data_IF_765098933473
#
_entry.id   IF_765098933473
#
_cell.length_a   1.000
_cell.length_b   1.000
_cell.length_c   1.000
_cell.angle_alpha   90.00
_cell.angle_beta   90.00
_cell.angle_gamma   90.00
#
_symmetry.space_group_name_H-M   'P 1'
#
loop_
_entity.id
_entity.type
_entity.pdbx_description
1 polymer ?
#
# COMPACT_ATOMS: atom_id res chain seq x y z
N UNK A 1 -32.25 6.04 -25.33
CA UNK A 1 -30.97 6.46 -25.70
C UNK A 1 -30.21 7.42 -24.43
N UNK A 2 -29.79 6.73 -23.68
CA UNK A 2 -29.21 7.36 -22.27
C UNK A 2 -28.28 8.42 -22.63
N UNK A 3 -28.35 9.80 -22.52
CA UNK A 3 -27.32 10.73 -22.33
C UNK A 3 -25.94 10.73 -22.82
N UNK A 4 -24.87 11.31 -23.30
CA UNK A 4 -23.20 11.66 -22.88
C UNK A 4 -23.84 12.34 -21.86
N UNK A 5 -24.08 12.66 -21.23
CA UNK A 5 -24.07 13.25 -19.71
C UNK A 5 -24.36 12.08 -18.54
N UNK A 6 -24.81 11.37 -19.02
CA UNK A 6 -25.17 10.08 -17.76
C UNK A 6 -23.74 9.12 -17.64
N UNK A 7 -23.24 9.01 -18.86
CA UNK A 7 -22.25 8.22 -18.95
C UNK A 7 -20.98 9.32 -17.78
N UNK A 8 -20.76 10.08 -17.81
CA UNK A 8 -20.07 10.94 -17.24
C UNK A 8 -20.15 11.22 -15.48
N UNK A 9 -21.20 10.08 -14.97
CA UNK A 9 -21.46 10.22 -13.78
C UNK A 9 -21.30 8.88 -13.25
N UNK A 10 -21.12 7.66 -14.29
CA UNK A 10 -20.06 6.71 -13.84
C UNK A 10 -18.75 6.21 -13.94
N UNK A 11 -18.28 7.11 -14.49
CA UNK A 11 -16.77 7.14 -15.17
C UNK A 11 -15.64 7.73 -13.79
N UNK A 12 -16.16 8.99 -12.69
CA UNK A 12 -15.68 9.83 -12.54
C UNK A 12 -14.84 10.01 -10.59
N UNK A 13 -15.50 8.58 -10.46
CA UNK A 13 -14.49 8.20 -9.01
C UNK A 13 -13.74 7.02 -9.10
N UNK A 14 -13.21 6.26 -10.12
CA UNK A 14 -12.04 5.84 -9.97
C UNK A 14 -10.85 5.87 -11.02
N UNK A 15 -10.19 7.13 -9.89
CA UNK A 15 -8.61 7.68 -10.40
C UNK A 15 -8.25 6.38 -10.32
N UNK A 16 -7.39 5.81 -11.82
CA UNK A 16 -6.98 4.17 -11.50
C UNK A 16 -5.77 4.04 -11.31
N UNK A 17 -5.56 3.25 -9.76
CA UNK A 17 -4.69 2.58 -9.86
C UNK A 17 -3.54 2.67 -11.11
N UNK A 18 -2.52 2.95 -11.00
CA UNK A 18 -1.87 3.00 -11.90
C UNK A 18 -1.56 0.79 -11.98
N UNK A 19 -1.35 0.87 -13.24
CA UNK A 19 -1.59 -0.47 -13.38
C UNK A 19 -0.40 -1.15 -12.93
N UNK A 20 0.70 -1.00 -12.55
CA UNK A 20 1.55 -1.53 -12.09
C UNK A 20 1.35 -1.44 -10.38
N UNK A 21 0.86 -0.59 -9.66
CA UNK A 21 0.53 -0.45 -8.37
C UNK A 21 -0.16 -1.77 -7.77
N UNK A 22 1.25 -2.45 -6.97
CA UNK A 22 0.25 -3.78 -5.99
C UNK A 22 0.65 -3.49 -4.69
N UNK A 23 -0.97 -3.36 -4.14
CA UNK A 23 -0.48 -3.18 -2.27
C UNK A 23 -0.23 -4.48 -1.83
N UNK A 24 0.73 -4.23 -0.83
CA UNK A 24 0.77 -5.65 0.18
C UNK A 24 0.69 -5.06 1.51
N UNK A 25 -0.54 -6.38 1.97
CA UNK A 25 -1.62 -6.78 3.05
C UNK A 25 -0.83 -7.31 3.81
N UNK A 26 -0.60 -7.21 5.41
CA UNK A 26 -0.51 -8.06 6.17
C UNK A 26 -1.78 -9.24 6.58
N UNK A 27 -1.47 -10.42 7.29
CA UNK A 27 -2.56 -10.82 7.98
C UNK A 27 -3.61 -10.20 8.37
N UNK A 28 -3.34 -9.28 9.38
CA UNK A 28 -4.47 -8.09 10.08
C UNK A 28 -5.18 -6.91 9.45
N UNK A 29 -4.56 -7.21 7.82
CA UNK A 29 -5.43 -6.31 7.02
C UNK A 29 -4.39 -5.00 7.18
N UNK A 30 -3.02 -4.65 7.79
CA UNK A 30 -2.42 -3.63 7.58
C UNK A 30 -1.63 -3.77 6.61
N UNK A 31 -1.03 -2.02 5.39
CA UNK A 31 -0.36 -2.19 4.83
C UNK A 31 1.12 -1.95 5.14
N UNK A 32 1.96 -3.16 4.36
CA UNK A 32 2.89 -3.30 4.89
C UNK A 32 3.98 -3.44 3.73
N UNK A 33 3.15 -2.51 2.21
CA UNK A 33 4.33 -1.90 1.53
C UNK A 33 3.71 -1.60 -0.13
N UNK A 34 4.43 -1.77 -1.39
CA UNK A 34 4.13 -1.55 -2.39
C UNK A 34 5.19 -1.70 -3.66
N UNK A 35 4.72 -2.52 -4.34
CA UNK A 35 5.38 -2.88 -5.63
C UNK A 35 4.66 -1.74 -6.66
N UNK A 36 5.76 -1.42 -7.59
CA UNK A 36 5.42 -0.35 -8.54
C UNK A 36 6.68 -0.85 -9.60
N UNK A 37 5.86 -1.29 -10.52
CA UNK A 37 6.99 -1.33 -12.05
C UNK A 37 8.08 -2.68 -10.90
N UNK A 38 9.35 -2.46 -11.68
CA UNK A 38 10.57 -3.28 -10.83
C UNK A 38 10.70 -3.26 -9.07
N UNK A 39 10.11 -1.83 -8.74
CA UNK A 39 10.64 -1.54 -7.37
C UNK A 39 9.70 -2.26 -6.66
N UNK A 40 9.85 -2.78 -4.60
CA UNK A 40 8.93 -3.38 -3.69
C UNK A 40 9.78 -2.28 -3.00
N UNK A 41 8.55 -1.84 -2.48
CA UNK A 41 9.13 -1.43 -1.02
C UNK A 41 8.33 -1.87 0.21
N UNK A 42 8.82 -2.83 1.47
CA UNK A 42 8.25 -3.09 2.60
C UNK A 42 8.36 -2.66 3.16
N UNK A 43 7.37 -2.12 4.80
CA UNK A 43 7.68 -1.54 5.92
C UNK A 43 7.21 -2.71 6.89
N UNK A 44 8.49 -3.46 7.76
CA UNK A 44 7.95 -4.80 8.20
C UNK A 44 8.08 -3.81 9.88
N UNK A 45 6.72 -3.45 10.45
CA UNK A 45 6.91 -3.33 11.64
C UNK A 45 6.87 -4.45 12.56
N UNK A 46 7.77 -4.80 13.50
CA UNK A 46 8.07 -5.73 14.44
C UNK A 46 7.77 -6.48 15.37
N UNK A 47 6.68 -7.15 15.55
CA UNK A 47 6.08 -8.18 16.32
C UNK A 47 6.45 -7.80 17.15
N UNK A 48 5.06 -7.29 18.15
CA UNK A 48 5.32 -6.87 19.34
C UNK A 48 5.35 -8.34 20.29
N UNK A 49 5.79 -8.70 21.45
CA UNK A 49 6.34 -9.62 21.93
C UNK A 49 4.96 -9.81 22.91
N UNK A 50 4.02 -10.95 22.53
CA UNK A 50 2.67 -11.43 23.21
C UNK A 50 2.96 -11.41 24.80
N UNK A 51 3.79 -11.84 25.06
CA UNK A 51 4.60 -12.71 26.35
C UNK A 51 4.81 -11.42 26.80
N UNK A 52 5.16 -10.12 26.43
CA UNK A 52 5.68 -8.99 27.52
C UNK A 52 5.16 -7.82 26.92
N UNK A 53 4.09 -7.26 27.52
CA UNK A 53 3.17 -6.22 26.57
C UNK A 53 3.74 -4.88 26.78
N UNK A 54 4.94 -5.36 28.30
CA UNK A 54 5.83 -3.88 28.12
C UNK A 54 7.25 -3.87 27.44
N UNK A 55 7.28 -4.60 26.89
CA UNK A 55 8.58 -4.30 25.63
C UNK A 55 8.44 -3.22 24.68
N UNK A 56 9.46 -2.44 24.80
CA UNK A 56 9.30 -1.38 23.92
C UNK A 56 9.04 -1.86 22.58
N UNK A 57 8.35 -1.45 21.45
CA UNK A 57 8.23 -1.33 20.00
C UNK A 57 9.55 -1.12 19.49
N UNK A 58 10.07 -2.34 18.85
CA UNK A 58 10.75 -1.48 17.74
C UNK A 58 10.82 -0.92 16.70
N UNK A 59 11.37 0.35 16.14
CA UNK A 59 10.92 0.62 14.89
C UNK A 59 10.57 0.00 13.99
N UNK A 60 10.09 0.13 12.66
CA UNK A 60 9.54 -0.62 11.44
C UNK A 60 10.98 -0.28 10.66
N UNK A 61 11.25 -1.44 10.07
CA UNK A 61 12.28 -1.43 9.23
C UNK A 61 12.19 -1.59 7.99
N UNK A 62 12.51 0.06 6.97
CA UNK A 62 12.40 -0.19 5.69
C UNK A 62 13.18 -0.86 4.63
N UNK A 63 12.24 -1.93 3.83
CA UNK A 63 13.24 -2.90 2.73
C UNK A 63 12.95 -2.31 1.47
N UNK A 64 13.71 -1.55 0.62
CA UNK A 64 13.69 -1.63 -0.99
C UNK A 64 14.68 -2.89 -1.63
N UNK A 65 13.55 -3.16 -2.85
CA UNK A 65 14.71 -4.10 -3.87
C UNK A 65 13.78 -3.35 -5.18
N UNK A 66 15.15 -3.78 -5.86
CA UNK A 66 14.73 -3.50 -7.60
C UNK A 66 14.77 -4.85 -7.92
N UNK A 67 13.60 -5.49 -8.45
CA UNK A 67 13.21 -6.66 -8.90
C UNK A 67 13.32 -7.55 -10.12
N UNK A 68 14.20 -5.82 -11.05
CA UNK A 68 14.82 -6.60 -12.45
C UNK A 68 15.73 -6.63 -12.20
N UNK A 69 16.55 -6.73 -11.33
CA UNK A 69 18.52 -7.24 -10.77
C UNK A 69 18.29 -8.04 -9.87
N UNK A 70 16.97 -7.89 -9.14
CA UNK A 70 17.39 -9.02 -7.99
C UNK A 70 15.53 -9.70 -7.16
N UNK A 71 15.31 -11.25 -8.17
CA UNK A 71 13.97 -11.04 -8.06
C UNK A 71 14.22 -11.93 -6.38
N UNK A 72 15.38 -12.25 -6.08
CA UNK A 72 15.63 -12.77 -5.12
C UNK A 72 15.30 -12.35 -3.73
N UNK A 73 15.04 -10.79 -3.65
CA UNK A 73 14.91 -9.69 -2.76
C UNK A 73 16.22 -9.77 -1.41
N UNK A 74 17.73 -10.00 -2.23
CA UNK A 74 18.83 -10.75 -1.65
C UNK A 74 19.47 -9.28 -0.78
N UNK A 75 19.01 -7.81 -1.51
CA UNK A 75 19.89 -6.63 -1.20
C UNK A 75 19.15 -5.95 -0.83
N UNK A 76 18.86 -5.11 0.15
CA UNK A 76 18.15 -4.16 0.81
C UNK A 76 19.05 -2.75 0.00
N UNK A 77 18.19 -1.97 -0.68
CA UNK A 77 18.32 -0.78 -1.07
C UNK A 77 17.91 0.54 -0.55
N UNK A 78 17.56 0.41 0.55
CA UNK A 78 16.84 1.69 1.03
C UNK A 78 17.57 2.87 1.28
N UNK A 79 18.54 2.39 2.39
CA UNK A 79 20.05 3.66 2.06
C UNK A 79 20.42 4.20 0.67
N UNK A 80 20.55 3.58 0.10
CA UNK A 80 20.98 4.01 -1.05
C UNK A 80 20.04 4.69 -2.20
N UNK A 81 19.09 4.77 -2.07
CA UNK A 81 17.77 4.91 -2.92
C UNK A 81 16.46 5.48 -1.85
N UNK A 82 17.26 7.01 -1.08
CA UNK A 82 16.09 7.54 -0.44
C UNK A 82 14.92 8.25 -1.18
N UNK A 83 15.37 8.14 -2.42
CA UNK A 83 14.37 9.10 -3.40
C UNK A 83 12.92 8.10 -3.86
N UNK A 84 13.33 7.15 -3.52
CA UNK A 84 12.37 5.88 -4.37
C UNK A 84 11.60 5.17 -2.83
N UNK A 85 12.51 5.43 -1.86
CA UNK A 85 11.83 5.22 -0.61
C UNK A 85 10.48 5.83 -0.15
N UNK A 86 10.97 7.46 -0.32
CA UNK A 86 9.68 8.51 -0.12
C UNK A 86 8.56 8.29 -1.15
N UNK A 87 9.30 8.22 -2.50
CA UNK A 87 8.10 8.38 -3.41
C UNK A 87 7.15 7.22 -3.59
N UNK A 88 7.39 6.00 -3.37
CA UNK A 88 6.88 4.75 -3.11
C UNK A 88 5.93 4.66 -1.69
N UNK A 89 6.50 5.02 -0.37
CA UNK A 89 5.85 5.59 0.75
C UNK A 89 4.76 6.20 0.60
N UNK A 90 4.78 7.78 0.00
CA UNK A 90 4.13 8.82 0.01
C UNK A 90 2.99 8.07 -1.07
N UNK A 91 3.49 6.87 -1.73
CA UNK A 91 2.00 6.29 -2.99
C UNK A 91 1.74 5.78 -2.14
N UNK A 92 2.32 4.97 -1.14
CA UNK A 92 1.05 3.73 -0.35
C UNK A 92 -0.02 4.99 0.23
N UNK A 93 0.53 5.94 1.30
CA UNK A 93 -0.47 7.13 1.79
C UNK A 93 -1.53 7.62 0.75
N UNK A 94 -1.10 7.91 -0.36
CA UNK A 94 -2.20 8.56 -1.59
C UNK A 94 -3.67 7.09 -1.45
N UNK A 95 -2.67 6.19 -2.16
CA UNK A 95 -3.66 5.17 -2.24
C UNK A 95 -4.55 4.32 -1.06
N UNK A 96 -4.37 4.87 0.60
CA UNK A 96 -4.61 4.48 1.26
C UNK A 96 -6.04 5.27 2.19
N UNK A 97 -5.88 7.06 1.54
CA UNK A 97 -6.80 7.78 1.18
C UNK A 97 -7.59 7.66 0.32
N UNK A 98 -7.37 7.50 -1.22
CA UNK A 98 -8.09 6.95 -2.15
C UNK A 98 -9.09 5.81 -1.88
N UNK A 99 -8.69 4.83 -1.21
CA UNK A 99 -9.73 3.40 -0.91
C UNK A 99 -10.81 4.37 -0.25
N UNK A 100 -9.83 4.91 1.35
CA UNK A 100 -10.87 5.61 2.26
C UNK A 100 -11.69 6.14 1.99
N UNK A 101 -11.85 6.91 1.03
CA UNK A 101 -12.80 7.84 0.65
C UNK A 101 -13.48 7.25 -0.47
N UNK A 102 -13.01 6.05 -1.31
CA UNK A 102 -14.17 5.06 -1.87
C UNK A 102 -14.67 3.93 -1.14
N UNK A 103 -14.32 3.87 0.39
CA UNK A 103 -15.18 2.86 0.88
C UNK A 103 -16.36 2.63 0.80
N UNK A 104 -16.82 1.45 0.21
CA UNK A 104 -18.66 1.31 0.26
C UNK A 104 -18.83 1.28 1.85
N UNK A 105 -20.64 2.09 1.73
CA UNK A 105 -21.58 1.42 3.37
C UNK A 105 -20.68 0.40 3.45
N UNK A 106 -20.89 0.05 5.23
CA UNK A 106 -20.87 -1.97 5.27
C UNK A 106 -22.41 -1.98 4.82
N UNK A 107 -22.85 -3.51 5.06
CA UNK A 107 -24.25 -4.18 4.57
C UNK A 107 -24.55 -3.60 5.97
N UNK A 108 -25.68 -3.07 6.36
CA UNK A 108 -26.26 -3.04 7.39
C UNK A 108 -27.78 -4.25 7.30
N UNK A 109 -28.09 -4.87 8.38
CA UNK A 109 -29.26 -5.66 8.15
C UNK A 109 -30.60 -4.75 8.89
N UNK A 110 -31.08 -4.46 7.86
CA UNK A 110 -32.45 -3.85 8.75
C UNK A 110 -33.51 -4.61 9.61
N UNK A 111 -33.28 -4.09 10.85
CA UNK A 111 -34.65 -4.87 11.58
C UNK A 111 -35.42 -5.25 11.24
#
# INVERSE_FOLDING_TARGET
>A
MRSLAERLRYGAAFRRVRGDDQRLISSQGEVEGIRQGNWKLLVKVAAQNRNNPRATPKPAEILLFDLASDVGESTNLAESHPDIVERLTRRISELDAEITANARQPWMKAD
#
